data_IF_157998397981
#
_entry.id   IF_157998397981
#
_cell.length_a   1.000
_cell.length_b   1.000
_cell.length_c   1.000
_cell.angle_alpha   90.00
_cell.angle_beta   90.00
_cell.angle_gamma   90.00
#
_symmetry.space_group_name_H-M   'P 1'
#
loop_
_entity.id
_entity.type
_entity.pdbx_description
1 polymer ?
#
# COMPACT_ATOMS: atom_id res chain seq x y z
N UNK A 1 10.67 -2.89 13.37
CA UNK A 1 11.75 -2.28 13.33
C UNK A 1 12.29 -0.72 13.16
N UNK A 2 11.25 0.08 12.65
CA UNK A 2 11.75 1.47 13.30
C UNK A 2 11.86 2.01 14.79
N UNK A 3 10.42 1.21 15.70
CA UNK A 3 10.73 1.21 16.74
C UNK A 3 11.96 0.53 17.63
N UNK A 4 12.57 -0.41 16.85
CA UNK A 4 13.02 -1.37 17.67
C UNK A 4 15.01 -0.58 17.50
N UNK A 5 15.02 -0.05 16.28
CA UNK A 5 16.14 1.29 15.96
C UNK A 5 16.09 2.73 16.62
N UNK A 6 14.96 3.46 16.95
CA UNK A 6 14.81 4.17 18.27
C UNK A 6 14.74 3.63 19.54
N UNK A 7 14.80 2.31 19.87
CA UNK A 7 14.96 2.02 21.27
C UNK A 7 13.65 2.05 22.53
N UNK A 8 12.87 1.64 21.42
CA UNK A 8 11.16 1.92 21.86
C UNK A 8 11.23 0.46 22.03
N UNK A 9 10.68 0.02 23.85
CA UNK A 9 10.48 -1.12 23.40
C UNK A 9 8.93 -1.91 23.22
N UNK A 10 8.86 -2.80 22.73
CA UNK A 10 7.20 -3.64 21.83
C UNK A 10 7.33 -4.79 21.88
N UNK A 11 6.26 -5.36 21.85
CA UNK A 11 6.17 -6.74 21.45
C UNK A 11 4.95 -7.04 20.16
N UNK A 12 5.74 -7.58 19.06
CA UNK A 12 4.92 -7.35 17.75
C UNK A 12 3.87 -8.56 17.82
N UNK A 13 2.86 -8.37 17.61
CA UNK A 13 1.34 -9.73 17.43
C UNK A 13 1.27 -10.40 16.34
N UNK A 14 1.02 -11.25 15.35
CA UNK A 14 1.41 -12.17 14.40
C UNK A 14 0.15 -12.68 14.56
N UNK A 15 -0.99 -12.50 13.76
CA UNK A 15 -1.88 -13.87 13.77
C UNK A 15 -1.55 -14.86 12.83
N UNK A 16 -0.82 -15.12 11.58
CA UNK A 16 -0.38 -16.04 11.10
C UNK A 16 0.61 -16.71 12.20
N UNK A 17 0.69 -17.81 12.08
CA UNK A 17 1.74 -18.84 12.34
C UNK A 17 3.43 -18.91 12.52
N UNK A 18 3.12 -18.01 11.22
CA UNK A 18 5.10 -17.56 10.50
C UNK A 18 4.76 -16.16 9.90
N UNK A 19 6.00 -15.54 9.49
CA UNK A 19 5.90 -14.66 8.63
C UNK A 19 5.48 -15.52 7.23
N UNK A 20 4.61 -14.69 6.61
CA UNK A 20 4.08 -15.20 5.33
C UNK A 20 3.63 -14.07 4.89
N UNK A 21 3.97 -14.08 3.08
CA UNK A 21 3.27 -12.91 2.47
C UNK A 21 2.55 -13.53 0.94
N UNK A 22 0.90 -13.02 1.04
CA UNK A 22 0.17 -13.14 0.27
C UNK A 22 0.71 -11.95 -0.81
N UNK A 23 0.63 -12.45 -2.16
CA UNK A 23 1.04 -11.35 -3.21
C UNK A 23 2.36 -11.83 -4.13
N UNK A 24 2.60 -10.97 -5.08
CA UNK A 24 3.40 -10.32 -5.75
C UNK A 24 4.82 -9.54 -6.08
N UNK A 25 4.65 -8.58 -6.70
CA UNK A 25 5.14 -7.58 -6.87
C UNK A 25 4.88 -6.81 -5.84
N UNK A 26 6.15 -5.85 -5.25
CA UNK A 26 5.96 -4.53 -4.67
C UNK A 26 7.23 -3.52 -5.06
N UNK A 27 7.20 -2.01 -5.01
CA UNK A 27 7.43 -1.42 -5.66
C UNK A 27 7.73 0.10 -4.65
N UNK A 28 8.36 0.56 -4.93
CA UNK A 28 8.86 2.14 -3.97
C UNK A 28 8.94 3.24 -4.59
N UNK A 29 8.21 4.71 -4.72
CA UNK A 29 8.74 6.03 -5.53
C UNK A 29 10.01 6.82 -4.35
N UNK A 30 10.71 7.43 -4.83
CA UNK A 30 11.69 8.40 -4.24
C UNK A 30 10.90 8.28 -2.56
N UNK A 31 9.63 8.55 -2.39
CA UNK A 31 9.35 9.17 -0.83
C UNK A 31 9.76 7.56 0.07
N UNK A 32 9.21 6.66 -0.89
CA UNK A 32 9.52 5.42 0.19
C UNK A 32 11.13 5.14 0.34
N UNK A 33 11.82 5.10 -0.75
CA UNK A 33 13.09 4.97 -0.56
C UNK A 33 13.64 5.87 0.70
N UNK A 34 13.30 6.93 0.42
CA UNK A 34 13.92 8.26 1.60
C UNK A 34 13.21 7.54 2.87
N UNK A 35 12.00 6.95 2.96
CA UNK A 35 11.86 6.71 4.22
C UNK A 35 12.91 5.50 4.70
N UNK A 36 13.33 4.45 3.90
CA UNK A 36 14.03 3.15 4.47
C UNK A 36 15.28 3.76 4.84
N UNK A 37 15.92 4.61 4.29
CA UNK A 37 17.46 5.52 4.55
C UNK A 37 16.99 6.48 5.90
N UNK A 38 16.18 6.75 6.00
CA UNK A 38 15.75 7.21 7.32
C UNK A 38 15.59 6.36 8.77
N UNK A 39 15.34 5.23 8.39
CA UNK A 39 14.94 4.47 9.46
C UNK A 39 16.11 3.66 9.61
N UNK A 40 16.68 3.26 8.92
CA UNK A 40 17.82 2.01 8.76
C UNK A 40 18.94 2.26 7.58
N UNK A 41 20.27 2.34 8.46
CA UNK A 41 21.21 2.62 7.65
C UNK A 41 21.22 1.23 6.61
N UNK A 42 21.25 1.23 5.45
CA UNK A 42 21.73 -0.02 4.43
C UNK A 42 19.88 -0.64 4.19
N UNK A 43 19.07 -0.39 4.68
CA UNK A 43 17.58 -1.03 4.39
C UNK A 43 17.63 -0.34 2.60
N UNK A 44 17.64 0.11 2.70
CA UNK A 44 17.45 0.78 0.80
C UNK A 44 18.41 0.01 0.21
N UNK A 45 19.81 0.07 0.78
CA UNK A 45 20.62 -0.44 -0.61
C UNK A 45 20.13 -2.52 -0.24
N UNK A 46 20.06 -3.26 0.55
CA UNK A 46 19.09 -4.29 0.95
C UNK A 46 18.08 -4.98 -0.07
N UNK A 47 17.34 -3.47 -0.03
CA UNK A 47 15.98 -3.24 -0.88
C UNK A 47 16.23 -3.56 -2.18
N UNK A 48 16.95 -2.60 -2.74
CA UNK A 48 18.14 -2.31 -4.05
C UNK A 48 18.36 -3.32 -4.68
N UNK A 49 18.97 -4.41 -4.30
CA UNK A 49 19.68 -5.53 -4.37
C UNK A 49 19.11 -6.64 -5.02
N UNK A 50 17.99 -6.55 -4.24
CA UNK A 50 16.75 -7.72 -4.96
C UNK A 50 15.71 -7.07 -5.69
N UNK A 51 15.57 -5.83 -6.37
CA UNK A 51 14.97 -5.22 -7.34
C UNK A 51 15.63 -5.34 -8.08
N UNK A 52 14.66 -5.00 -9.27
CA UNK A 52 14.43 -4.61 -10.96
C UNK A 52 13.57 -3.80 -11.56
N UNK A 53 14.91 -3.00 -12.75
CA UNK A 53 14.07 -1.69 -12.75
C UNK A 53 13.39 -2.56 -14.48
N UNK A 54 13.35 -1.24 -15.62
CA UNK A 54 13.07 -1.37 -16.55
C UNK A 54 14.14 -1.75 -17.59
N UNK A 55 13.69 -2.67 -18.54
CA UNK A 55 15.11 -3.41 -18.60
C UNK A 55 15.75 -2.63 -19.68
N UNK A 56 15.33 -1.80 -20.80
CA UNK A 56 16.03 -0.48 -21.27
C UNK A 56 16.76 0.37 -20.71
N UNK A 57 17.86 1.19 -20.31
CA UNK A 57 18.67 1.46 -19.90
C UNK A 57 18.13 2.86 -19.72
N UNK A 58 17.58 3.88 -21.08
CA UNK A 58 17.18 5.11 -21.10
C UNK A 58 15.48 5.03 -20.45
N UNK A 59 14.92 3.72 -19.92
CA UNK A 59 13.26 3.94 -19.66
C UNK A 59 13.67 3.47 -17.95
N UNK A 60 14.47 3.75 -17.14
CA UNK A 60 14.69 3.56 -15.98
C UNK A 60 13.88 4.74 -15.35
N UNK A 61 13.97 5.65 -15.74
CA UNK A 61 13.09 6.57 -15.08
C UNK A 61 11.73 6.94 -15.34
N UNK A 62 11.65 5.86 -16.13
CA UNK A 62 9.87 5.73 -16.66
C UNK A 62 9.37 4.74 -15.56
N UNK A 63 7.88 5.04 -14.50
CA UNK A 63 6.92 4.35 -14.03
C UNK A 63 6.10 3.49 -14.66
N UNK A 64 5.38 4.17 -15.78
CA UNK A 64 4.69 3.21 -16.09
C UNK A 64 4.60 3.56 -17.94
N UNK A 65 3.99 2.75 -18.95
CA UNK A 65 4.23 3.24 -20.04
C UNK A 65 2.47 2.89 -19.71
N UNK A 66 1.39 3.63 -21.09
CA UNK A 66 0.30 3.60 -20.76
C UNK A 66 0.31 2.91 -22.70
N UNK A 67 -0.45 1.47 -22.54
CA UNK A 67 -1.28 1.01 -23.79
C UNK A 67 -2.71 0.90 -23.07
N UNK A 68 -3.56 0.41 -24.71
CA UNK A 68 -5.19 0.08 -24.66
C UNK A 68 -4.64 -1.84 -24.59
N UNK A 69 -5.68 -2.05 -23.46
CA UNK A 69 -5.80 -3.84 -23.87
C UNK A 69 -7.10 -4.17 -24.49
N UNK A 70 -7.00 -3.96 -25.46
CA UNK A 70 -7.64 -4.21 -26.53
C UNK A 70 -6.71 -4.45 -27.78
N UNK A 71 -7.43 -5.06 -29.11
CA UNK A 71 -6.24 -5.43 -30.29
C UNK A 71 -5.37 -4.32 -30.68
N UNK A 72 -4.49 -4.49 -31.11
CA UNK A 72 -3.52 -3.31 -31.43
C UNK A 72 -3.09 -2.11 -30.35
N UNK A 73 -3.67 -2.84 -29.39
CA UNK A 73 -2.64 -1.72 -27.91
C UNK A 73 -2.58 -0.29 -28.18
N UNK A 74 -3.24 0.46 -29.21
CA UNK A 74 -2.94 1.54 -29.19
C UNK A 74 -1.96 1.93 -29.78
N UNK A 75 -1.03 0.87 -30.34
CA UNK A 75 0.51 1.35 -31.16
C UNK A 75 0.22 2.31 -32.08
N UNK A 76 -0.69 2.24 -33.57
CA UNK A 76 -1.02 3.62 -34.21
C UNK A 76 -1.57 4.22 -34.00
N UNK A 77 -1.71 4.78 -32.86
CA UNK A 77 -2.09 6.16 -32.19
C UNK A 77 -1.41 7.14 -32.16
N UNK A 78 -1.84 8.29 -32.14
CA UNK A 78 -0.46 9.38 -32.09
C UNK A 78 0.32 9.88 -30.85
N UNK A 79 -1.08 9.59 -29.66
CA UNK A 79 -0.39 9.70 -28.42
C UNK A 79 0.28 8.85 -27.80
N UNK A 80 0.73 7.25 -28.32
CA UNK A 80 1.57 6.37 -28.25
C UNK A 80 3.00 6.89 -27.98
N UNK A 81 3.44 7.77 -28.77
CA UNK A 81 4.72 7.73 -28.84
C UNK A 81 5.36 9.12 -27.86
N UNK A 82 4.20 9.41 -26.64
CA UNK A 82 4.37 9.85 -25.51
C UNK A 82 3.72 9.26 -24.38
N UNK A 83 3.28 7.96 -24.06
CA UNK A 83 2.54 7.49 -23.79
C UNK A 83 3.18 7.38 -22.13
N UNK A 84 4.83 6.98 -21.85
CA UNK A 84 4.98 6.69 -20.93
C UNK A 84 4.81 8.51 -19.74
N UNK A 85 4.88 8.03 -18.30
CA UNK A 85 5.43 8.84 -17.57
C UNK A 85 5.97 8.48 -16.46
N UNK A 86 6.50 9.48 -15.51
CA UNK A 86 7.80 9.11 -14.79
C UNK A 86 8.41 10.62 -14.16
N UNK A 87 9.64 10.63 -13.62
CA UNK A 87 10.22 11.76 -13.05
C UNK A 87 11.88 11.55 -13.83
N UNK A 88 12.72 12.59 -14.15
CA UNK A 88 13.76 12.09 -14.13
C UNK A 88 14.65 11.71 -13.07
N UNK A 89 14.38 12.35 -12.25
CA UNK A 89 14.80 11.90 -10.66
C UNK A 89 14.09 10.74 -9.90
N UNK A 90 13.17 9.82 -10.53
CA UNK A 90 12.52 8.69 -10.39
C UNK A 90 13.22 7.64 -10.83
N UNK A 91 13.46 6.12 -10.28
CA UNK A 91 14.09 5.49 -11.17
C UNK A 91 13.47 4.07 -10.71
N UNK A 92 13.15 3.72 -11.57
CA UNK A 92 11.92 2.10 -11.74
C UNK A 92 12.80 1.13 -10.62
N UNK A 93 12.07 0.53 -9.40
CA UNK A 93 12.12 -0.55 -8.44
C UNK A 93 10.92 -1.41 -8.47
N UNK A 94 11.56 -2.60 -8.47
CA UNK A 94 10.98 -3.32 -7.73
C UNK A 94 10.94 -4.87 -7.44
N UNK A 95 10.26 -5.23 -6.11
CA UNK A 95 10.85 -6.45 -6.12
C UNK A 95 9.76 -7.50 -5.69
N UNK A 96 10.07 -8.61 -5.71
CA UNK A 96 9.25 -9.57 -4.79
C UNK A 96 8.91 -9.33 -3.54
N UNK A 97 7.34 -9.21 -2.79
CA UNK A 97 6.86 -8.97 -1.63
C UNK A 97 7.80 -9.48 -0.31
N UNK A 98 7.84 -10.75 -0.88
CA UNK A 98 8.73 -11.80 0.25
C UNK A 98 10.03 -11.26 0.63
N UNK A 99 10.86 -10.64 -0.58
CA UNK A 99 12.04 -10.20 0.06
C UNK A 99 12.22 -9.02 0.41
N UNK A 100 10.94 -7.56 0.39
CA UNK A 100 11.03 -7.34 1.26
C UNK A 100 10.94 -7.15 2.63
N UNK A 101 9.87 -8.43 2.77
CA UNK A 101 9.48 -8.91 4.12
C UNK A 101 10.74 -9.40 4.70
N UNK A 102 11.80 -10.46 4.26
CA UNK A 102 12.79 -10.74 4.90
C UNK A 102 13.64 -9.89 5.06
N UNK A 103 14.17 -9.05 4.22
CA UNK A 103 14.81 -7.66 5.03
C UNK A 103 14.31 -7.38 6.21
N UNK A 104 13.04 -7.02 5.75
CA UNK A 104 12.55 -6.03 6.87
C UNK A 104 12.13 -6.39 8.54
N UNK A 105 12.43 -7.91 8.36
CA UNK A 105 11.96 -9.18 9.85
C UNK A 105 13.57 -9.78 10.35
N UNK A 106 14.37 -9.43 9.51
CA UNK A 106 16.05 -9.74 9.94
C UNK A 106 16.39 -8.27 10.80
N UNK A 107 15.61 -7.47 10.86
CA UNK A 107 15.79 -6.58 12.16
C UNK A 107 15.22 -6.51 13.52
N UNK A 108 14.24 -7.46 13.36
CA UNK A 108 13.40 -7.59 14.74
C UNK A 108 13.87 -8.95 15.03
N UNK A 109 14.15 -8.58 16.02
CA UNK A 109 14.78 -9.53 17.06
C UNK A 109 13.81 -10.22 17.34
N UNK A 110 13.92 -12.04 17.35
CA UNK A 110 12.35 -12.54 17.04
C UNK A 110 11.91 -12.76 18.39
N UNK A 111 12.39 -12.55 19.83
CA UNK A 111 11.98 -12.82 21.15
C UNK A 111 10.87 -11.26 21.25
N UNK A 112 10.97 -10.69 20.57
CA UNK A 112 10.32 -9.66 20.30
C UNK A 112 8.80 -10.11 19.62
N UNK A 113 8.35 -11.18 19.26
CA UNK A 113 7.39 -11.64 18.46
C UNK A 113 6.89 -12.29 18.98
N UNK A 114 5.31 -12.16 18.55
CA UNK A 114 3.74 -13.55 19.42
C UNK A 114 3.62 -13.95 17.80
N UNK A 115 3.78 -15.38 17.74
CA UNK A 115 3.02 -15.48 16.11
C UNK A 115 1.66 -16.42 16.96
N UNK A 116 0.72 -16.41 15.90
CA UNK A 116 -0.55 -17.35 16.24
C UNK A 116 -1.58 -15.95 17.03
N UNK A 117 -1.41 -14.57 17.12
CA UNK A 117 -1.92 -14.04 17.96
C UNK A 117 -2.54 -13.12 17.82
N UNK A 118 -4.10 -13.64 17.14
CA UNK A 118 -5.13 -13.01 16.07
C UNK A 118 -6.03 -11.86 17.75
N UNK A 119 -5.89 -10.80 17.58
CA UNK A 119 -6.22 -9.75 18.37
C UNK A 119 -7.86 -9.81 18.18
N UNK A 120 -8.93 -9.92 19.17
CA UNK A 120 -10.31 -9.88 18.94
C UNK A 120 -10.82 -8.98 20.17
N UNK A 121 -10.31 -8.26 21.01
CA UNK A 121 -10.77 -7.28 21.99
C UNK A 121 -9.67 -6.44 22.56
N UNK A 122 -10.29 -4.85 22.70
CA UNK A 122 -9.43 -3.81 23.24
C UNK A 122 -9.79 -3.13 24.11
N UNK A 123 -9.37 -3.13 25.20
CA UNK A 123 -10.32 -2.33 26.19
C UNK A 123 -8.86 -1.03 26.90
N UNK A 124 -9.80 0.02 27.27
CA UNK A 124 -8.80 1.47 26.98
C UNK A 124 -9.13 2.07 28.30
N UNK A 125 -7.72 1.70 29.42
CA UNK A 125 -7.78 2.26 30.97
C UNK A 125 -7.02 3.96 31.26
N UNK A 126 -7.27 4.58 31.74
CA UNK A 126 -6.61 5.66 31.83
C UNK A 126 -5.03 5.39 31.99
N UNK A 127 -4.37 4.51 32.66
CA UNK A 127 -2.76 4.06 32.45
C UNK A 127 -2.66 2.73 31.55
N UNK A 128 -3.20 2.14 31.27
CA UNK A 128 -2.94 0.81 29.74
C UNK A 128 -4.04 0.85 28.75
N UNK A 129 -3.60 -0.31 27.97
CA UNK A 129 -4.65 -0.77 27.33
C UNK A 129 -4.47 -2.44 27.77
N UNK A 130 -5.59 -3.02 27.28
CA UNK A 130 -6.02 -4.52 27.42
C UNK A 130 -6.38 -5.13 26.02
N UNK A 131 -5.19 -6.10 25.81
CA UNK A 131 -5.65 -6.67 24.20
C UNK A 131 -5.68 -8.37 24.97
N UNK A 132 -6.77 -8.78 24.44
CA UNK A 132 -7.72 -10.03 24.35
C UNK A 132 -7.52 -10.99 22.94
N UNK A 133 -6.87 -12.06 23.18
CA UNK A 133 -6.41 -12.66 22.14
C UNK A 133 -7.21 -13.74 21.76
N UNK A 134 -7.25 -14.34 20.18
CA UNK A 134 -8.42 -15.46 20.17
C UNK A 134 -8.11 -16.82 21.09
N UNK A 135 -6.37 -16.64 21.10
CA UNK A 135 -6.65 -18.12 21.85
C UNK A 135 -6.90 -17.86 23.70
N UNK A 136 -7.13 -16.91 24.07
CA UNK A 136 -7.85 -16.37 25.29
C UNK A 136 -6.55 -15.59 26.02
N UNK A 137 -5.24 -15.60 25.56
CA UNK A 137 -4.30 -14.73 25.85
C UNK A 137 -4.20 -13.68 26.42
N UNK A 138 -4.45 -12.54 27.51
CA UNK A 138 -4.41 -11.14 27.69
C UNK A 138 -3.66 -10.59 28.40
N UNK A 139 -3.37 -9.27 27.63
CA UNK A 139 -1.75 -8.54 27.89
C UNK A 139 -2.26 -7.28 27.95
N UNK A 140 -1.22 -6.58 28.73
CA UNK A 140 -1.49 -5.38 29.18
C UNK A 140 -0.44 -4.52 28.79
N UNK A 141 -0.58 -3.52 28.22
CA UNK A 141 0.56 -2.62 27.50
C UNK A 141 0.27 -1.08 27.46
N UNK A 142 1.14 0.07 27.79
CA UNK A 142 1.04 1.54 27.99
C UNK A 142 0.27 1.72 26.72
N UNK A 143 0.79 1.00 25.21
CA UNK A 143 -0.35 1.92 24.08
C UNK A 143 -0.43 0.54 23.18
N UNK A 144 -1.07 0.83 22.21
CA UNK A 144 -1.35 -0.39 20.82
C UNK A 144 -0.79 0.92 20.05
N UNK A 145 -0.50 0.16 19.03
CA UNK A 145 -0.21 0.37 17.17
C UNK A 145 -0.80 -0.62 16.47
N UNK A 146 -2.15 0.04 15.70
CA UNK A 146 -2.64 -1.12 15.22
C UNK A 146 -2.31 -1.41 13.96
N UNK A 147 -1.51 -2.03 13.41
CA UNK A 147 -1.03 -2.37 12.20
C UNK A 147 -1.52 -3.62 11.28
N UNK A 148 -2.59 -3.87 11.45
CA UNK A 148 -3.63 -5.64 11.54
C UNK A 148 -4.54 -5.04 9.80
N UNK A 149 -4.12 -4.04 9.17
CA UNK A 149 -4.43 -4.25 7.51
C UNK A 149 -5.89 -3.60 7.59
N UNK A 150 -6.42 -3.78 6.23
CA UNK A 150 -7.68 -2.94 6.27
C UNK A 150 -8.93 -3.78 7.19
N UNK A 151 -9.00 -4.81 6.88
CA UNK A 151 -9.96 -5.48 8.24
C UNK A 151 -9.79 -5.36 9.68
N UNK A 152 -8.77 -4.10 10.03
CA UNK A 152 -8.44 -3.70 11.14
C UNK A 152 -9.46 -3.53 12.31
N UNK A 153 -9.25 -4.67 13.32
CA UNK A 153 -10.15 -4.64 14.71
C UNK A 153 -9.82 -3.24 15.86
N UNK A 154 -8.39 -2.99 15.30
CA UNK A 154 -7.91 -2.01 16.15
C UNK A 154 -8.22 -0.33 15.02
N UNK A 155 -9.06 -0.01 14.14
CA UNK A 155 -9.66 0.14 13.47
C UNK A 155 -11.07 0.85 13.97
N UNK A 156 -11.52 -0.75 13.92
CA UNK A 156 -12.92 -0.73 14.64
C UNK A 156 -12.81 -0.02 16.04
N UNK A 157 -12.37 0.09 17.09
CA UNK A 157 -11.84 0.56 18.34
C UNK A 157 -12.03 1.72 18.44
N UNK A 158 -10.79 2.44 17.46
CA UNK A 158 -10.58 3.73 17.49
C UNK A 158 -11.98 4.40 17.00
N UNK A 159 -12.64 4.04 15.57
CA UNK A 159 -13.53 4.91 14.98
C UNK A 159 -15.25 4.70 15.54
N UNK A 160 -15.27 3.02 15.80
CA UNK A 160 -16.74 3.05 15.80
C UNK A 160 -17.74 3.70 16.65
N UNK A 161 -17.33 4.09 17.73
CA UNK A 161 -18.21 4.97 19.06
C UNK A 161 -18.59 6.29 18.52
N UNK A 162 -17.39 7.10 17.81
CA UNK A 162 -17.70 8.49 17.17
C UNK A 162 -17.64 8.57 15.74
N UNK A 163 -17.37 7.66 15.23
CA UNK A 163 -17.64 8.03 13.47
C UNK A 163 -17.55 6.20 12.92
N UNK A 164 -18.87 5.64 13.33
CA UNK A 164 -19.22 4.47 12.64
C UNK A 164 -19.17 4.06 11.23
N UNK A 165 -19.50 4.97 10.39
CA UNK A 165 -19.76 5.16 9.33
C UNK A 165 -17.94 4.94 8.45
N UNK A 166 -16.97 5.18 9.59
CA UNK A 166 -15.84 5.31 8.68
C UNK A 166 -14.77 4.07 9.18
N UNK A 167 -15.73 3.14 9.79
CA UNK A 167 -14.75 2.01 10.81
C UNK A 167 -14.31 1.08 9.66
N UNK A 168 -15.63 0.54 8.55
CA UNK A 168 -15.24 -0.71 7.43
C UNK A 168 -14.45 0.05 6.58
N UNK A 169 -13.97 -0.48 5.78
CA UNK A 169 -13.67 -0.81 4.04
C UNK A 169 -14.95 -0.94 3.70
N UNK A 170 -14.19 0.13 2.41
CA UNK A 170 -15.31 0.06 1.45
C UNK A 170 -14.62 -0.42 0.52
N UNK A 171 -15.78 -1.37 -0.44
CA UNK A 171 -15.57 -2.01 -1.70
C UNK A 171 -15.94 -1.29 -2.66
N UNK A 172 -14.37 -1.06 -3.98
CA UNK A 172 -14.71 0.10 -4.70
C UNK A 172 -14.96 -0.49 -6.19
N UNK A 173 -16.11 -1.35 -6.06
CA UNK A 173 -16.90 -2.02 -7.62
C UNK A 173 -15.84 -2.49 -8.45
N UNK A 174 -14.44 -2.85 -7.75
CA UNK A 174 -13.63 -3.74 -8.64
C UNK A 174 -13.13 -4.51 -8.01
N UNK A 175 -12.39 -5.66 -8.58
CA UNK A 175 -11.37 -6.80 -8.17
C UNK A 175 -10.52 -6.90 -9.54
N UNK A 176 -9.32 -7.99 -9.03
CA UNK A 176 -8.74 -8.45 -9.74
C UNK A 176 -8.09 -9.71 -9.91
N UNK A 177 -7.23 -10.67 -11.13
CA UNK A 177 -6.97 -11.74 -10.85
C UNK A 177 -5.45 -11.16 -10.99
N UNK A 178 -4.22 -11.81 -10.69
CA UNK A 178 -2.99 -11.58 -10.48
C UNK A 178 -2.21 -13.26 -10.65
N UNK A 179 -0.94 -13.00 -11.03
CA UNK A 179 -0.27 -14.33 -11.03
C UNK A 179 1.50 -13.82 -11.14
N UNK A 180 1.91 -14.32 -11.29
CA UNK A 180 3.31 -14.28 -11.33
C UNK A 180 3.88 -15.53 -11.93
N UNK A 181 4.74 -15.47 -13.24
CA UNK A 181 5.36 -16.14 -14.16
C UNK A 181 6.53 -16.11 -14.28
N UNK A 182 7.56 -17.00 -14.73
CA UNK A 182 8.59 -16.82 -15.31
C UNK A 182 8.73 -15.78 -16.41
N UNK A 183 9.91 -15.08 -16.29
CA UNK A 183 9.80 -14.07 -17.33
C UNK A 183 9.98 -14.49 -18.64
N UNK A 184 11.17 -15.69 -19.06
CA UNK A 184 10.90 -16.63 -20.18
C UNK A 184 9.23 -16.82 -21.10
N UNK A 185 8.24 -16.83 -19.77
CA UNK A 185 6.75 -17.30 -20.15
C UNK A 185 6.09 -16.17 -20.78
N UNK A 186 6.64 -15.25 -19.98
CA UNK A 186 5.43 -13.84 -20.53
C UNK A 186 6.34 -13.15 -21.85
N UNK A 187 7.48 -13.18 -22.08
CA UNK A 187 8.46 -13.23 -23.51
C UNK A 187 7.59 -13.55 -24.29
N UNK A 188 7.12 -15.09 -24.36
CA UNK A 188 6.90 -16.11 -24.99
C UNK A 188 5.25 -15.48 -25.22
N UNK A 189 4.45 -14.78 -24.13
CA UNK A 189 3.20 -14.21 -24.50
C UNK A 189 3.24 -12.88 -24.96
N UNK A 190 3.74 -11.92 -24.63
CA UNK A 190 3.58 -10.54 -24.52
C UNK A 190 4.44 -9.88 -25.85
N UNK A 191 6.52 -11.02 -25.53
CA UNK A 191 7.37 -10.28 -26.53
C UNK A 191 8.38 -8.57 -25.59
N UNK A 192 8.03 -8.02 -26.58
CA UNK A 192 8.96 -6.82 -26.35
C UNK A 192 8.20 -5.81 -24.98
N UNK A 193 7.01 -6.37 -25.06
CA UNK A 193 6.02 -5.55 -24.00
C UNK A 193 6.27 -5.44 -22.11
N UNK A 194 6.71 -6.76 -22.41
CA UNK A 194 7.75 -6.90 -21.28
C UNK A 194 8.92 -6.21 -20.53
N UNK A 195 9.24 -5.38 -21.34
CA UNK A 195 10.87 -4.64 -21.20
C UNK A 195 10.61 -3.74 -19.88
N UNK A 196 9.50 -2.84 -20.39
CA UNK A 196 8.96 -1.42 -19.31
C UNK A 196 7.80 -2.05 -18.81
N UNK A 197 7.41 -1.59 -17.40
CA UNK A 197 6.00 -1.65 -17.13
C UNK A 197 5.19 -1.02 -17.72
N UNK A 198 4.07 -1.66 -17.29
CA UNK A 198 2.63 -1.20 -18.33
C UNK A 198 1.66 -0.99 -17.59
N UNK A 199 1.08 -0.01 -17.55
CA UNK A 199 -0.74 0.09 -17.53
C UNK A 199 -1.39 -0.08 -18.91
N UNK A 200 -2.09 -1.24 -18.78
CA UNK A 200 -3.36 -1.30 -19.87
C UNK A 200 -4.25 -0.53 -19.93
N UNK A 201 -5.14 0.40 -20.58
CA UNK A 201 -6.05 1.03 -20.20
C UNK A 201 -7.48 0.33 -20.71
N UNK A 202 -8.69 0.50 -20.34
CA UNK A 202 -9.23 -0.53 -21.46
C UNK A 202 -11.02 0.14 -20.36
N UNK A 203 -12.06 0.07 -21.05
CA UNK A 203 -13.69 0.44 -20.22
C UNK A 203 -13.52 -1.22 -19.68
N UNK A 204 -13.92 -0.20 -18.17
CA UNK A 204 -13.98 -1.35 -17.38
C UNK A 204 -13.05 -2.53 -17.26
N UNK A 205 -12.04 -2.73 -17.97
CA UNK A 205 -11.07 -3.71 -17.93
C UNK A 205 -9.84 -3.29 -18.11
N UNK A 206 -8.78 -3.34 -17.48
CA UNK A 206 -7.66 -2.95 -17.48
C UNK A 206 -6.73 -4.21 -16.89
N UNK A 207 -4.86 -3.85 -17.36
CA UNK A 207 -3.76 -5.11 -16.69
C UNK A 207 -3.07 -4.42 -16.34
N UNK A 208 -2.28 -4.32 -15.50
CA UNK A 208 -0.64 -3.65 -14.97
C UNK A 208 0.29 -4.88 -15.38
N UNK A 209 0.93 -4.77 -15.65
CA UNK A 209 2.54 -5.83 -15.80
C UNK A 209 3.80 -5.06 -15.83
N UNK A 210 4.63 -5.79 -14.96
CA UNK A 210 6.03 -5.58 -14.85
C UNK A 210 6.85 -6.34 -14.01
N UNK A 211 8.19 -6.25 -14.47
CA UNK A 211 9.69 -6.99 -13.95
C UNK A 211 9.57 -7.46 -12.51
N UNK A 212 9.70 -8.59 -11.80
CA UNK A 212 10.31 -8.76 -10.27
C UNK A 212 11.21 -9.81 -10.24
N UNK A 213 11.89 -9.39 -8.78
CA UNK A 213 12.78 -10.68 -8.48
C UNK A 213 13.86 -11.09 -9.36
N UNK A 214 14.35 -9.78 -9.78
CA UNK A 214 15.73 -9.37 -10.34
C UNK A 214 15.70 -9.83 -11.96
N UNK A 215 14.71 -9.61 -12.23
CA UNK A 215 13.65 -9.48 -13.90
C UNK A 215 13.79 -11.33 -14.25
N UNK A 216 13.69 -12.14 -13.24
CA UNK A 216 13.06 -13.52 -13.44
C UNK A 216 11.94 -13.75 -13.47
N UNK A 217 10.89 -12.75 -13.52
CA UNK A 217 9.71 -13.17 -12.99
C UNK A 217 8.94 -12.13 -13.34
N UNK A 218 7.57 -12.26 -13.86
CA UNK A 218 6.82 -11.26 -14.30
C UNK A 218 5.88 -11.03 -13.78
N UNK A 219 5.08 -10.11 -13.13
CA UNK A 219 4.10 -9.88 -12.25
C UNK A 219 3.21 -9.35 -13.24
N UNK A 220 1.54 -9.79 -12.97
CA UNK A 220 0.55 -9.03 -13.54
C UNK A 220 -0.64 -9.50 -13.24
N UNK A 221 -1.39 -7.97 -13.17
CA UNK A 221 -2.86 -7.81 -12.34
C UNK A 221 -3.81 -7.52 -13.72
N UNK A 222 -5.01 -8.39 -13.66
CA UNK A 222 -5.93 -8.42 -14.79
C UNK A 222 -6.88 -7.61 -13.53
N UNK A 223 -7.49 -6.79 -14.03
CA UNK A 223 -8.56 -5.79 -13.51
C UNK A 223 -10.19 -6.10 -13.85
N UNK A 224 -10.97 -5.82 -13.14
CA UNK A 224 -12.08 -5.50 -13.51
C UNK A 224 -13.11 -4.84 -12.89
N UNK A 225 -13.47 -3.68 -13.21
CA UNK A 225 -14.11 -2.75 -12.40
C UNK A 225 -15.54 -2.99 -13.00
N UNK A 226 -16.42 -3.24 -11.99
CA UNK A 226 -17.96 -3.52 -12.21
C UNK A 226 -18.71 -3.06 -11.03
N UNK A 227 -18.56 -1.90 -11.02
CA UNK A 227 -19.75 -0.87 -9.76
C UNK A 227 -21.02 -0.95 -9.46
N UNK A 228 -21.69 -2.48 -10.44
CA UNK A 228 -22.95 -3.20 -10.16
C UNK A 228 -22.84 -3.83 -9.51
N UNK A 229 -21.76 -5.21 -9.30
CA UNK A 229 -21.30 -6.10 -8.99
C UNK A 229 -21.33 -5.77 -7.67
N UNK A 230 -22.31 -6.50 -6.20
CA UNK A 230 -21.64 -6.29 -4.80
C UNK A 230 -20.92 -7.05 -4.44
N UNK A 231 -19.71 -7.31 -3.34
CA UNK A 231 -18.83 -8.06 -2.86
C UNK A 231 -19.84 -8.63 -1.46
N UNK A 232 -20.37 -9.83 -1.99
CA UNK A 232 -21.21 -10.57 -1.09
C UNK A 232 -20.30 -10.81 0.28
N UNK A 233 -18.71 -11.50 0.05
CA UNK A 233 -18.18 -11.86 0.89
C UNK A 233 -17.55 -11.07 2.26
N UNK A 234 -18.92 -10.87 3.21
CA UNK A 234 -18.46 -9.66 4.24
C UNK A 234 -17.35 -9.30 5.03
N UNK A 235 -16.73 -10.71 5.24
CA UNK A 235 -15.39 -10.99 6.31
C UNK A 235 -14.28 -11.67 5.04
N UNK A 236 -14.43 -11.30 3.98
CA UNK A 236 -13.29 -12.06 2.97
C UNK A 236 -13.06 -10.75 1.94
N UNK A 237 -11.71 -10.40 1.50
CA UNK A 237 -11.38 -9.62 0.10
C UNK A 237 -10.61 -10.51 -0.66
N UNK A 238 -11.11 -11.74 -0.36
CA UNK A 238 -11.31 -12.55 -1.50
C UNK A 238 -12.23 -13.67 -2.22
N UNK A 239 -12.10 -14.20 -3.03
CA UNK A 239 -13.21 -15.26 -3.30
C UNK A 239 -12.83 -15.89 -4.49
N UNK A 240 -12.83 -17.37 -4.35
CA UNK A 240 -12.62 -18.42 -5.04
C UNK A 240 -13.33 -18.97 -6.10
N UNK A 241 -13.18 -18.44 -7.61
CA UNK A 241 -14.22 -18.81 -8.63
C UNK A 241 -13.70 -20.40 -9.14
N UNK A 242 -14.45 -20.27 -10.19
CA UNK A 242 -13.37 -21.52 -11.56
C UNK A 242 -12.77 -20.96 -12.42
N UNK A 243 -11.95 -21.53 -12.64
CA UNK A 243 -11.50 -21.23 -14.34
C UNK A 243 -12.55 -20.72 -15.04
N UNK A 244 -13.49 -21.12 -15.46
CA UNK A 244 -14.31 -20.81 -16.62
C UNK A 244 -15.04 -19.32 -15.87
N UNK A 245 -15.14 -19.08 -15.00
CA UNK A 245 -15.90 -17.88 -14.31
C UNK A 245 -14.93 -17.04 -14.61
N UNK A 246 -13.62 -17.03 -13.72
CA UNK A 246 -12.48 -16.04 -14.09
C UNK A 246 -12.09 -15.75 -15.64
N UNK A 247 -12.37 -16.73 -16.85
CA UNK A 247 -11.72 -16.39 -18.58
C UNK A 247 -12.92 -15.74 -18.74
N UNK A 248 -14.50 -16.17 -18.26
CA UNK A 248 -15.79 -15.01 -18.93
C UNK A 248 -15.69 -13.97 -18.87
N UNK A 249 -15.11 -13.36 -17.25
CA UNK A 249 -15.01 -12.11 -17.16
C UNK A 249 -13.89 -11.02 -17.81
N UNK A 250 -13.48 -11.96 -18.70
CA UNK A 250 -13.08 -10.93 -19.90
C UNK A 250 -13.20 -11.39 -21.05
N UNK A 251 -14.04 -12.47 -21.52
CA UNK A 251 -14.28 -13.11 -22.84
C UNK A 251 -15.35 -12.02 -23.05
N UNK A 252 -15.57 -11.85 -24.88
CA UNK A 252 -16.70 -10.65 -25.46
C UNK A 252 -16.25 -9.32 -24.89
N UNK A 253 -15.51 -9.48 -24.39
CA UNK A 253 -14.90 -8.03 -23.85
C UNK A 253 -13.67 -7.49 -24.91
N UNK A 254 -13.66 -6.42 -25.12
CA UNK A 254 -12.08 -5.27 -25.89
C UNK A 254 -11.05 -5.68 -25.75
N UNK A 255 -10.96 -7.28 -25.55
CA UNK A 255 -9.14 -7.84 -24.93
C UNK A 255 -8.10 -8.62 -25.63
N UNK A 256 -6.99 -8.01 -25.89
CA UNK A 256 -6.05 -8.65 -26.76
C UNK A 256 -5.91 -10.30 -26.37
N UNK A 257 -6.09 -11.02 -27.47
CA UNK A 257 -5.66 -12.51 -27.27
C UNK A 257 -4.60 -12.84 -26.27
N UNK A 258 -3.50 -11.98 -25.93
CA UNK A 258 -1.97 -12.25 -25.25
C UNK A 258 -2.84 -12.19 -24.21
N UNK A 259 -3.72 -11.59 -23.56
CA UNK A 259 -4.02 -10.70 -22.21
C UNK A 259 -4.91 -12.20 -21.35
N UNK A 260 -5.94 -12.79 -22.52
CA UNK A 260 -6.67 -14.18 -22.59
C UNK A 260 -5.05 -15.15 -21.73
N UNK A 261 -4.49 -15.11 -22.52
CA UNK A 261 -3.47 -16.34 -22.38
C UNK A 261 -2.86 -15.71 -21.14
N UNK A 262 -2.36 -14.98 -20.44
CA UNK A 262 -1.76 -14.29 -19.68
C UNK A 262 -2.82 -14.32 -18.03
N UNK A 263 -3.58 -13.90 -18.31
CA UNK A 263 -5.30 -14.51 -17.21
C UNK A 263 -5.32 -15.98 -17.40
N UNK A 264 -5.09 -17.09 -18.30
CA UNK A 264 -4.81 -18.34 -18.17
C UNK A 264 -3.99 -18.77 -17.29
N UNK A 265 -2.84 -17.76 -16.79
CA UNK A 265 -1.95 -18.66 -15.88
C UNK A 265 -2.41 -18.00 -14.55
N UNK A 266 -2.95 -16.94 -13.96
CA UNK A 266 -3.05 -16.58 -13.25
C UNK A 266 -4.46 -17.92 -11.78
N UNK A 267 -4.51 -17.72 -10.55
CA UNK A 267 -5.03 -18.75 -9.78
C UNK A 267 -6.43 -17.92 -9.93
N UNK A 268 -7.92 -18.70 -10.31
CA UNK A 268 -8.64 -18.38 -10.16
C UNK A 268 -9.58 -18.06 -8.67
N UNK A 269 -8.89 -16.71 -8.47
CA UNK A 269 -9.28 -16.01 -7.19
C UNK A 269 -9.33 -14.38 -7.80
N UNK A 270 -10.62 -14.22 -7.65
CA UNK A 270 -10.72 -12.42 -7.35
C UNK A 270 -10.34 -11.88 -5.78
N UNK A 271 -9.53 -10.83 -6.44
CA UNK A 271 -9.30 -9.89 -5.06
C UNK A 271 -9.61 -8.76 -5.31
N UNK A 272 -11.04 -8.11 -4.52
CA UNK A 272 -11.77 -7.52 -4.02
C UNK A 272 -10.58 -6.25 -3.38
N UNK A 273 -11.19 -4.79 -4.96
CA UNK A 273 -10.30 -3.92 -4.40
C UNK A 273 -11.18 -2.90 -3.50
N UNK A 274 -10.85 -3.42 -1.67
CA UNK A 274 -10.97 -2.26 -0.81
C UNK A 274 -10.45 -1.22 -0.25
N UNK A 275 -10.76 -0.31 0.40
CA UNK A 275 -10.17 1.04 0.49
C UNK A 275 -10.86 1.77 1.59
N UNK A 276 -10.06 2.57 2.62
CA UNK A 276 -10.81 3.25 3.45
C UNK A 276 -11.33 4.73 2.85
N UNK A 277 -12.40 5.34 2.88
CA UNK A 277 -12.60 6.46 2.37
C UNK A 277 -11.98 7.81 3.71
N UNK A 278 -12.81 9.09 3.27
CA UNK A 278 -12.28 9.86 4.50
C UNK A 278 -12.27 9.24 6.23
N UNK A 279 -11.21 9.47 6.77
CA UNK A 279 -11.01 8.94 8.23
C UNK A 279 -10.75 10.21 9.11
N UNK A 280 -11.42 10.65 10.19
CA UNK A 280 -11.65 11.63 10.95
C UNK A 280 -10.23 12.11 11.67
N UNK A 281 -9.74 10.79 12.40
CA UNK A 281 -8.49 10.31 13.22
C UNK A 281 -8.23 9.25 12.79
N UNK A 282 -6.45 9.08 13.36
CA UNK A 282 -6.06 7.82 13.30
C UNK A 282 -5.70 7.62 14.71
N UNK A 283 -6.15 7.60 15.38
CA UNK A 283 -5.96 8.12 17.35
C UNK A 283 -6.81 7.79 17.70
N UNK A 284 -6.86 7.21 19.11
CA UNK A 284 -8.08 7.39 20.28
C UNK A 284 -7.42 6.82 21.52
N UNK A 285 -7.13 7.98 22.44
CA UNK A 285 -6.16 7.98 23.57
C UNK A 285 -4.92 7.25 23.26
N UNK A 286 -5.03 5.69 24.05
CA UNK A 286 -3.56 5.42 23.39
C UNK A 286 -3.31 3.90 22.47
N UNK A 287 -4.60 4.12 21.32
CA UNK A 287 -4.17 3.61 20.26
C UNK A 287 -4.36 4.57 19.66
N UNK A 288 -2.94 3.90 18.65
CA UNK A 288 -3.24 4.48 17.22
C UNK A 288 -3.07 3.59 15.84
N UNK A 289 -3.18 3.98 14.45
CA UNK A 289 -3.51 3.23 13.38
C UNK A 289 -2.10 3.39 12.54
N UNK A 290 -1.70 2.61 12.02
CA UNK A 290 -0.79 2.59 10.80
C UNK A 290 -0.95 2.08 9.56
N UNK A 291 -0.51 2.37 8.44
CA UNK A 291 -0.55 1.77 7.75
C UNK A 291 -1.90 1.34 6.85
N UNK A 292 -2.69 0.10 6.64
CA UNK A 292 -3.80 -0.09 5.81
C UNK A 292 -4.58 -0.05 6.66
N UNK A 293 -4.53 -0.24 8.26
CA UNK A 293 -5.56 -0.19 9.04
C UNK A 293 -5.92 1.57 9.61
N UNK A 294 -5.09 2.46 8.65
CA UNK A 294 -5.65 3.84 8.86
C UNK A 294 -6.02 4.48 7.92
N UNK A 295 -4.99 3.73 6.64
CA UNK A 295 -5.68 4.75 5.12
C UNK A 295 -5.49 3.63 4.33
N UNK A 296 -5.99 2.39 4.14
CA UNK A 296 -5.74 1.34 2.75
C UNK A 296 -6.35 1.87 1.89
N UNK A 297 -5.45 1.86 0.60
CA UNK A 297 -5.87 2.79 -0.65
C UNK A 297 -5.68 1.70 -2.14
N UNK A 298 -6.56 2.38 -2.96
CA UNK A 298 -6.36 1.41 -4.13
C UNK A 298 -5.32 1.61 -4.56
N UNK A 299 -4.46 0.52 -5.53
CA UNK A 299 -3.30 0.16 -5.71
C UNK A 299 -2.79 1.02 -7.18
N UNK A 300 -3.47 1.74 -7.83
CA UNK A 300 -3.31 2.66 -8.75
C UNK A 300 -1.93 3.34 -8.52
N UNK A 301 -1.99 3.83 -7.74
CA UNK A 301 -0.54 4.56 -7.85
C UNK A 301 0.62 3.94 -6.96
N UNK A 302 0.58 2.44 -7.04
CA UNK A 302 1.81 1.72 -5.67
C UNK A 302 2.40 2.27 -4.71
N UNK A 303 1.02 3.55 -4.24
CA UNK A 303 2.06 3.76 -2.99
C UNK A 303 1.67 3.69 -1.77
N UNK A 304 0.86 2.63 -1.19
CA UNK A 304 0.10 2.09 0.14
C UNK A 304 1.54 1.78 1.29
N UNK A 305 2.31 0.72 0.89
CA UNK A 305 3.33 0.32 1.59
C UNK A 305 4.32 1.63 1.83
N UNK A 306 4.52 2.42 0.71
CA UNK A 306 5.21 3.24 1.00
C UNK A 306 4.78 4.86 2.28
N UNK A 307 3.56 4.86 2.14
CA UNK A 307 2.63 5.83 3.19
C UNK A 307 3.07 5.10 4.34
N UNK A 308 2.93 3.60 4.39
CA UNK A 308 3.13 2.88 5.85
C UNK A 308 4.99 3.04 6.27
N UNK A 309 5.38 3.05 5.33
CA UNK A 309 6.90 3.90 5.94
C UNK A 309 6.74 4.67 6.33
N UNK A 310 6.44 5.82 5.78
CA UNK A 310 6.64 7.49 6.40
C UNK A 310 5.29 6.87 7.61
N UNK A 311 4.83 6.45 7.87
CA UNK A 311 3.39 6.42 8.97
C UNK A 311 4.88 5.78 10.67
N UNK A 312 5.71 5.20 9.85
CA UNK A 312 6.86 3.99 10.97
C UNK A 312 7.65 5.02 11.09
N UNK A 313 7.98 5.99 10.22
CA UNK A 313 9.44 6.79 10.46
C UNK A 313 8.62 7.78 11.13
N UNK A 314 7.68 8.36 10.99
CA UNK A 314 7.49 9.64 11.92
C UNK A 314 6.81 9.14 13.32
N UNK A 315 6.40 8.24 13.28
CA UNK A 315 5.58 7.57 14.48
C UNK A 315 6.59 7.05 15.52
N UNK A 316 7.96 6.13 14.90
CA UNK A 316 9.08 6.30 15.92
C UNK A 316 9.86 6.90 15.88
N UNK A 317 10.13 8.03 15.51
CA UNK A 317 10.58 9.44 16.32
C UNK A 317 9.69 10.06 17.47
N UNK A 318 8.70 10.22 17.00
CA UNK A 318 7.84 10.90 18.52
C UNK A 318 7.58 9.91 19.49
N UNK A 319 8.10 8.65 19.59
CA UNK A 319 7.97 7.37 20.43
C UNK A 319 9.58 7.47 21.22
N UNK A 320 10.52 8.02 20.40
CA UNK A 320 11.83 8.17 20.89
C UNK A 320 11.94 9.00 21.97
N UNK A 321 11.72 10.38 21.54
CA UNK A 321 11.02 11.27 22.53
C UNK A 321 10.37 11.00 23.66
N UNK A 322 9.57 9.97 23.92
CA UNK A 322 9.11 9.65 25.30
C UNK A 322 10.05 8.35 25.81
N UNK A 323 10.75 7.82 24.78
CA UNK A 323 11.44 6.50 25.98
C UNK A 323 12.72 8.15 26.33
N UNK A 324 13.37 8.69 25.73
CA UNK A 324 14.27 9.93 26.61
C UNK A 324 13.43 10.87 27.37
N UNK A 325 12.61 10.88 27.16
CA UNK A 325 11.96 12.25 28.50
C UNK A 325 12.70 11.84 29.71
N UNK A 326 12.91 12.75 30.69
CA UNK A 326 13.35 12.65 31.83
C UNK A 326 12.08 12.16 33.08
N UNK A 327 11.03 12.54 32.86
CA UNK A 327 9.77 12.33 33.80
C UNK A 327 8.74 11.18 33.13
N UNK A 328 9.59 10.16 31.95
CA UNK A 328 8.30 9.56 31.56
C UNK A 328 7.16 9.17 31.88
N UNK A 329 8.08 8.23 33.43
CA UNK A 329 7.38 7.39 34.20
C UNK A 329 5.86 8.44 34.96
N UNK A 330 6.56 9.32 35.03
CA UNK A 330 5.23 10.42 36.08
C UNK A 330 4.01 10.77 34.52
N UNK A 331 4.66 11.19 33.49
CA UNK A 331 3.43 11.59 32.59
C UNK A 331 3.44 10.81 31.21
N UNK A 332 3.59 9.39 31.32
CA UNK A 332 3.62 8.86 30.04
C UNK A 332 2.19 8.60 29.42
N UNK A 333 1.25 8.63 29.95
CA UNK A 333 -0.04 8.57 29.26
C UNK A 333 -0.37 10.00 28.60
N UNK A 334 0.05 11.33 28.98
CA UNK A 334 -0.16 12.68 27.98
C UNK A 334 1.09 12.54 27.00
N UNK A 335 2.07 12.00 27.59
CA UNK A 335 3.49 11.77 25.91
C UNK A 335 2.24 10.84 24.77
N UNK A 336 1.91 9.87 25.48
CA UNK A 336 1.52 8.95 24.29
C UNK A 336 0.44 9.48 23.52
N UNK A 337 -0.85 9.92 23.85
CA UNK A 337 -1.52 11.15 23.77
C UNK A 337 -1.07 12.26 22.84
N UNK A 338 0.18 12.96 23.14
CA UNK A 338 0.55 13.88 22.47
C UNK A 338 1.18 13.61 20.98
N UNK A 339 2.13 12.45 21.63
CA UNK A 339 2.81 11.75 20.31
C UNK A 339 1.87 11.25 19.39
N UNK A 340 0.44 10.65 19.53
CA UNK A 340 0.00 10.02 18.22
C UNK A 340 -1.48 11.52 17.88
N UNK A 341 -1.54 12.62 18.55
CA UNK A 341 -1.74 13.53 18.07
C UNK A 341 -1.10 14.24 17.19
N UNK A 342 0.62 14.56 17.29
CA UNK A 342 1.54 14.63 16.20
C UNK A 342 1.67 14.15 15.15
N UNK A 343 1.33 12.65 15.06
CA UNK A 343 1.56 11.94 14.18
C UNK A 343 0.35 11.55 13.54
N UNK A 344 -1.23 12.05 13.88
CA UNK A 344 -2.18 12.75 13.60
C UNK A 344 -2.30 13.50 11.96
N UNK A 345 -1.81 14.30 12.64
CA UNK A 345 -1.40 15.73 12.07
C UNK A 345 -0.87 15.98 11.02
N UNK A 346 -0.05 15.29 10.63
CA UNK A 346 0.67 15.59 9.69
C UNK A 346 0.77 14.21 8.44
N UNK A 347 0.16 13.16 9.31
CA UNK A 347 0.22 11.55 8.08
C UNK A 347 -1.53 11.88 7.80
N UNK A 348 -2.26 12.10 8.41
CA UNK A 348 -3.55 11.99 8.38
C UNK A 348 -3.96 13.12 6.64
N UNK A 349 -3.72 14.20 6.71
CA UNK A 349 -3.79 14.67 5.71
C UNK A 349 -2.96 14.43 4.50
N UNK A 350 -2.08 13.65 4.92
CA UNK A 350 -1.08 13.17 3.38
C UNK A 350 -1.54 12.21 3.18
N UNK A 351 -1.88 11.48 4.03
CA UNK A 351 -2.54 9.76 3.26
C UNK A 351 -3.66 9.78 2.57
N UNK A 352 -4.92 10.61 3.80
CA UNK A 352 -6.11 11.02 2.79
C UNK A 352 -6.19 11.84 1.24
N UNK A 353 -4.85 12.15 1.04
CA UNK A 353 -4.69 13.02 -0.34
C UNK A 353 -4.37 11.83 -1.21
N UNK A 354 -3.76 11.04 -0.55
CA UNK A 354 -3.23 9.76 -1.61
C UNK A 354 -4.33 9.14 -1.91
N UNK A 355 -4.89 8.60 -0.90
CA UNK A 355 -6.11 8.06 -1.02
C UNK A 355 -7.08 8.33 -2.50
N UNK A 356 -7.35 9.70 -2.47
CA UNK A 356 -8.38 10.16 -3.38
C UNK A 356 -7.66 9.95 -4.34
N UNK A 357 -6.60 10.30 -4.89
CA UNK A 357 -5.89 10.41 -5.94
C UNK A 357 -5.53 8.93 -6.53
N UNK A 358 -5.31 7.94 -5.50
CA UNK A 358 -5.05 6.81 -6.26
C UNK A 358 -6.55 6.36 -6.96
N UNK A 359 -7.40 6.75 -5.84
CA UNK A 359 -9.03 6.49 -6.34
C UNK A 359 -9.21 7.09 -8.17
N UNK A 360 -9.01 8.47 -8.34
CA UNK A 360 -9.26 9.36 -9.52
C UNK A 360 -8.01 8.54 -10.55
N UNK A 361 -6.64 8.22 -10.33
CA UNK A 361 -5.78 7.74 -10.96
C UNK A 361 -6.73 6.28 -11.84
N UNK A 362 -7.52 4.96 -10.80
CA UNK A 362 -8.25 3.99 -10.93
C UNK A 362 -9.20 4.41 -12.21
N UNK A 363 -10.11 5.42 -11.61
CA UNK A 363 -10.95 5.32 -12.87
C UNK A 363 -10.94 5.95 -13.71
N UNK A 364 -9.35 6.65 -13.96
CA UNK A 364 -9.02 6.94 -15.56
C UNK A 364 -8.30 5.87 -16.35
N UNK A 365 -7.76 4.89 -15.51
CA UNK A 365 -7.54 3.53 -15.95
C UNK A 365 -8.12 2.51 -16.88
N UNK A 366 -10.02 2.69 -15.88
CA UNK A 366 -10.94 2.06 -16.58
C UNK A 366 -12.19 3.21 -17.20
N UNK A 367 -11.70 4.25 -18.08
CA UNK A 367 -12.30 4.91 -18.86
C UNK A 367 -13.63 5.02 -17.78
N UNK A 368 -13.41 5.45 -16.12
CA UNK A 368 -14.70 6.02 -15.78
C UNK A 368 -14.29 7.35 -15.22
N UNK A 369 -13.19 7.98 -15.78
CA UNK A 369 -13.29 9.48 -15.66
C UNK A 369 -14.05 10.67 -15.92
N UNK A 370 -14.59 11.21 -15.03
CA UNK A 370 -16.09 11.71 -15.43
C UNK A 370 -15.43 12.93 -16.87
N UNK A 371 -14.37 13.65 -16.90
CA UNK A 371 -14.01 14.77 -17.92
C UNK A 371 -13.50 14.24 -18.91
N UNK A 372 -12.31 12.69 -18.06
CA UNK A 372 -11.76 12.58 -19.71
C UNK A 372 -12.21 11.15 -20.17
N UNK A 373 -13.38 10.39 -19.71
CA UNK A 373 -13.66 9.47 -20.48
C UNK A 373 -12.73 8.21 -20.88
N UNK A 374 -12.49 8.04 -22.23
CA UNK A 374 -11.78 7.07 -22.65
C UNK A 374 -10.67 7.52 -23.36
N UNK A 375 -10.47 8.92 -23.64
CA UNK A 375 -10.17 9.97 -24.34
C UNK A 375 -8.23 9.84 -23.74
N UNK A 376 -7.46 9.24 -24.15
CA UNK A 376 -5.91 9.13 -23.70
C UNK A 376 -5.44 10.45 -24.28
N UNK A 377 -5.60 11.36 -24.82
CA UNK A 377 -5.39 12.82 -25.26
C UNK A 377 -5.56 13.42 -23.54
N UNK A 378 -6.64 13.30 -23.19
CA UNK A 378 -6.93 13.72 -21.87
C UNK A 378 -6.41 13.11 -20.76
N UNK A 379 -6.26 11.86 -20.84
CA UNK A 379 -5.66 11.05 -19.68
C UNK A 379 -4.16 11.25 -18.98
N UNK A 380 -3.44 10.90 -20.64
CA UNK A 380 -2.24 10.67 -20.36
C UNK A 380 -1.44 12.47 -19.67
N UNK A 381 -1.81 13.26 -19.93
CA UNK A 381 -1.53 14.71 -19.31
C UNK A 381 -2.13 14.79 -17.90
N UNK A 382 -2.91 14.22 -17.61
CA UNK A 382 -3.02 14.15 -16.06
C UNK A 382 -2.41 12.99 -15.61
N UNK A 383 -1.37 11.99 -15.88
CA UNK A 383 -0.70 10.89 -15.38
C UNK A 383 0.35 11.48 -15.17
N UNK A 384 0.93 12.51 -16.08
CA UNK A 384 2.22 13.18 -16.32
C UNK A 384 2.34 14.60 -15.98
N UNK A 385 2.94 15.60 -16.17
CA UNK A 385 3.05 16.97 -15.58
C UNK A 385 3.35 17.16 -14.24
N UNK A 386 4.22 16.16 -13.76
CA UNK A 386 4.54 16.17 -12.39
C UNK A 386 3.26 15.58 -10.92
N UNK A 387 2.28 14.98 -11.64
CA UNK A 387 1.33 14.32 -10.97
C UNK A 387 1.78 14.00 -9.64
N UNK A 388 2.77 13.08 -9.67
CA UNK A 388 3.24 12.30 -8.79
C UNK A 388 4.30 12.78 -7.80
N UNK A 389 4.97 14.65 -7.99
CA UNK A 389 5.91 15.20 -7.37
C UNK A 389 5.38 14.98 -6.14
N UNK A 390 4.19 15.68 -5.66
CA UNK A 390 3.94 16.06 -4.50
C UNK A 390 4.02 14.29 -3.35
N UNK A 391 4.12 13.14 -4.23
CA UNK A 391 3.62 11.86 -3.28
C UNK A 391 5.35 12.02 -3.58
N UNK A 392 6.08 11.82 -4.12
CA UNK A 392 7.63 11.26 -4.48
C UNK A 392 8.83 12.06 -3.84
N UNK A 393 8.18 13.39 -3.82
CA UNK A 393 9.75 14.36 -3.42
C UNK A 393 9.45 15.23 -2.28
N UNK A 394 8.48 14.65 -1.33
CA UNK A 394 7.58 15.29 -0.31
C UNK A 394 9.09 15.32 0.65
N UNK A 395 9.05 16.53 1.99
CA UNK A 395 10.13 16.49 3.06
C UNK A 395 9.84 16.08 3.91
N UNK A 396 10.39 14.40 4.16
CA UNK A 396 9.49 13.44 5.12
C UNK A 396 10.43 14.15 6.45
N UNK A 397 11.57 14.87 6.46
CA UNK A 397 12.26 15.60 7.73
C UNK A 397 11.08 16.93 8.51
N UNK A 398 10.84 17.31 7.40
CA UNK A 398 9.80 18.79 7.70
C UNK A 398 8.31 17.94 8.17
N UNK A 399 8.07 16.79 8.06
CA UNK A 399 6.91 16.34 8.68
C UNK A 399 7.23 16.21 10.26
N UNK A 400 8.54 15.18 10.44
CA UNK A 400 8.79 14.72 11.55
C UNK A 400 8.90 15.92 12.45
N UNK A 401 9.75 17.22 11.75
CA UNK A 401 9.79 18.30 12.58
C UNK A 401 8.37 18.89 13.32
N UNK A 402 7.17 18.75 12.50
CA UNK A 402 6.01 19.20 12.04
C UNK A 402 5.20 18.82 13.30
N UNK A 403 5.63 17.25 13.35
CA UNK A 403 4.57 16.38 14.12
C UNK A 403 5.19 16.78 15.88
N UNK A 404 6.88 16.79 15.84
CA UNK A 404 7.23 16.78 17.23
C UNK A 404 6.87 18.08 17.58
N UNK A 405 6.48 19.05 16.67
CA UNK A 405 6.28 20.77 17.49
C UNK A 405 5.01 20.59 18.02
N UNK A 406 4.06 19.96 17.17
CA UNK A 406 2.61 19.67 17.31
C UNK A 406 2.40 18.59 18.73
N UNK A 407 3.20 17.58 19.21
CA UNK A 407 3.67 16.91 20.76
C UNK A 407 3.70 17.81 21.42
N UNK A 408 4.74 18.62 21.63
CA UNK A 408 5.56 19.54 22.05
C UNK A 408 4.01 20.67 22.60
N UNK A 409 3.85 20.92 22.05
CA UNK A 409 2.49 22.17 21.94
C UNK A 409 1.14 21.60 22.60
N UNK A 410 1.24 20.13 22.43
CA UNK A 410 -0.17 19.65 23.25
C UNK A 410 0.31 19.18 24.69
N UNK A 411 1.96 18.94 25.02
CA UNK A 411 2.12 18.61 26.35
C UNK A 411 2.31 19.77 26.76
N UNK A 412 2.35 21.32 26.58
CA UNK A 412 2.77 22.26 27.22
C UNK A 412 0.74 22.29 28.07
N UNK A 413 0.48 22.12 26.98
CA UNK A 413 -1.53 22.71 27.97
C UNK A 413 -1.81 21.74 28.77
#
# INVERSE_FOLDING_TARGET
MALHKKGVPFTLYEGAEQYSVVGAGIGFGPNGLQAMDMIEEGFRSKYEAVCVGNKPADAQHVFFEGLLLQEGLGLEEKWYTHSSWGHPDYTRRAAHRKSLLDIMTSYIPIENVKFSKMLTNIQQFPDKVVLTFADGEVVEASALVGADGIKSVVREHVLKSLYPSQADPVYAGSYCYRGVIPITEAEDILGDLTDVAKFYFGEERSCVTYRISGGTEFNFLLCVADADRPWELKKAVTEKVTHEAMMADFEGRRVDKRFLRLLSKAQPIRWGFFHHRYTSTYYRDRVVLVGDSAHASLPFQAAGAAQGLEDALVLSNLMEKIVNAPDKEAVLGPYIRASFEGYDSVRRPRAQKQLEQAAEVGLMIHFQHPEAGSDMNKILPRLQHGRFNWLWFHNLSADIQSASRRMDEVMDK
#
